data_IF_212988948533
#
_entry.id   IF_212988948533
#
_cell.length_a   1.000
_cell.length_b   1.000
_cell.length_c   1.000
_cell.angle_alpha   90.00
_cell.angle_beta   90.00
_cell.angle_gamma   90.00
#
_symmetry.space_group_name_H-M   'P 1'
#
loop_
_entity.id
_entity.type
_entity.pdbx_description
1 polymer ?
#
# COMPACT_ATOMS: atom_id res chain seq x y z
N UNK A 1 -11.79 19.25 8.84
CA UNK A 1 -12.36 19.32 7.58
C UNK A 1 -12.37 18.22 6.37
N UNK A 2 -11.62 17.75 6.30
CA UNK A 2 -11.65 16.03 5.29
C UNK A 2 -12.23 15.04 5.80
N UNK A 3 -12.01 14.70 7.17
CA UNK A 3 -13.39 13.78 8.40
C UNK A 3 -14.83 14.43 8.34
N UNK A 4 -14.87 15.50 8.37
CA UNK A 4 -16.11 16.19 8.52
C UNK A 4 -17.10 16.02 6.85
N UNK A 5 -16.71 16.05 6.21
CA UNK A 5 -16.74 15.79 4.68
C UNK A 5 -16.97 14.49 4.33
N UNK A 6 -16.53 13.37 4.93
CA UNK A 6 -16.66 11.93 4.63
C UNK A 6 -18.15 11.63 4.96
N UNK A 7 -17.75 11.84 6.51
CA UNK A 7 -19.12 11.63 7.09
C UNK A 7 -20.37 12.38 6.96
N UNK A 8 -20.48 13.81 6.43
CA UNK A 8 -21.30 14.11 5.45
C UNK A 8 -21.81 13.57 3.73
N UNK A 9 -20.76 13.23 2.76
CA UNK A 9 -20.83 12.57 2.18
C UNK A 9 -21.31 11.10 2.50
N UNK A 10 -21.40 10.32 3.47
CA UNK A 10 -21.66 8.84 3.91
C UNK A 10 -22.85 9.27 4.39
N UNK A 11 -23.51 9.98 4.75
CA UNK A 11 -24.84 10.18 5.18
C UNK A 11 -25.90 10.49 4.04
N UNK A 12 -25.69 11.48 3.15
CA UNK A 12 -26.37 11.22 1.81
C UNK A 12 -25.89 10.57 0.20
N UNK A 13 -25.02 9.63 0.31
CA UNK A 13 -24.62 8.28 -0.45
C UNK A 13 -24.26 7.52 0.12
N UNK A 14 -24.75 7.04 1.17
CA UNK A 14 -24.79 5.45 2.01
C UNK A 14 -24.17 4.37 0.73
N UNK A 15 -24.77 4.01 0.08
CA UNK A 15 -24.58 2.68 -1.13
C UNK A 15 -23.35 2.95 -1.86
N UNK A 16 -22.87 4.19 -1.78
CA UNK A 16 -21.52 4.36 -2.62
C UNK A 16 -19.41 4.00 -1.99
N UNK A 17 -18.82 3.61 -2.50
CA UNK A 17 -18.15 2.79 -1.80
C UNK A 17 -17.09 4.36 -1.43
N UNK A 18 -16.66 4.74 -0.36
CA UNK A 18 -16.03 5.35 -0.03
C UNK A 18 -14.02 5.58 -0.22
N UNK A 19 -13.27 5.71 -0.62
CA UNK A 19 -11.89 5.46 -0.87
C UNK A 19 -11.45 6.83 -0.38
N UNK A 20 -10.33 6.78 0.43
CA UNK A 20 -9.28 7.74 0.65
C UNK A 20 -7.47 7.76 0.87
N UNK A 21 -7.21 8.40 -0.05
CA UNK A 21 -5.73 8.46 0.27
C UNK A 21 -5.11 9.09 1.27
N UNK A 22 -4.91 8.71 2.31
CA UNK A 22 -4.49 9.06 3.56
C UNK A 22 -3.14 9.44 3.77
N UNK A 23 -2.30 10.38 4.14
CA UNK A 23 -0.69 10.19 4.53
C UNK A 23 -0.70 10.84 5.74
N UNK A 24 -0.23 9.79 6.78
CA UNK A 24 0.21 9.39 7.95
C UNK A 24 1.43 10.40 8.47
N UNK A 25 1.28 11.39 9.48
CA UNK A 25 2.56 11.84 9.43
C UNK A 25 3.73 10.92 9.77
N UNK A 26 4.95 11.60 10.23
CA UNK A 26 6.17 10.72 10.65
C UNK A 26 7.05 12.10 11.06
N UNK A 27 7.46 11.67 12.06
CA UNK A 27 8.23 12.63 13.16
C UNK A 27 9.74 13.07 12.46
N UNK A 28 10.03 12.40 11.44
CA UNK A 28 11.50 12.42 10.92
C UNK A 28 11.50 13.64 9.72
N UNK A 29 9.97 13.75 9.42
CA UNK A 29 9.83 14.72 7.95
C UNK A 29 8.69 15.86 8.33
N UNK A 30 8.39 15.86 9.62
CA UNK A 30 7.45 16.86 10.06
C UNK A 30 7.74 17.66 11.90
N UNK A 31 7.65 19.00 11.06
CA UNK A 31 7.98 20.03 12.78
C UNK A 31 7.26 19.96 13.28
N UNK A 32 5.70 19.79 13.13
CA UNK A 32 4.62 19.96 14.08
C UNK A 32 4.13 19.03 15.15
N UNK A 33 4.62 19.28 16.55
CA UNK A 33 4.11 18.85 17.86
C UNK A 33 2.82 17.95 17.51
N UNK A 34 1.92 18.75 16.77
CA UNK A 34 -0.42 18.42 17.31
C UNK A 34 -0.19 17.97 16.31
N UNK A 35 0.57 17.00 15.57
CA UNK A 35 0.25 15.73 14.39
C UNK A 35 -0.30 14.84 15.18
N UNK A 36 0.17 14.25 16.13
CA UNK A 36 -0.45 13.14 16.75
C UNK A 36 -1.55 13.11 16.99
N UNK A 37 -2.21 14.04 17.55
CA UNK A 37 -2.93 14.66 18.33
C UNK A 37 -4.62 14.77 17.08
N UNK A 38 -4.04 14.80 15.54
CA UNK A 38 -4.07 15.64 14.13
C UNK A 38 -5.19 14.39 13.93
N UNK A 39 -3.48 13.35 13.74
CA UNK A 39 -3.56 12.17 12.88
C UNK A 39 -4.72 10.97 14.10
N UNK A 40 -4.71 10.90 15.28
CA UNK A 40 -5.40 10.04 15.83
C UNK A 40 -7.01 10.27 16.21
N UNK A 41 -7.82 11.71 16.13
CA UNK A 41 -8.38 12.18 15.93
C UNK A 41 -9.35 11.58 14.42
N UNK A 42 -8.43 11.70 13.45
CA UNK A 42 -9.07 11.95 12.46
C UNK A 42 -8.75 10.49 11.71
N UNK A 43 -8.11 9.29 12.42
CA UNK A 43 -8.40 7.75 12.14
C UNK A 43 -9.72 7.64 12.72
N UNK A 44 -9.65 7.83 14.05
CA UNK A 44 -10.90 7.32 14.73
C UNK A 44 -12.44 8.02 13.90
N UNK A 45 -12.32 8.96 13.00
CA UNK A 45 -13.37 8.94 11.62
C UNK A 45 -13.67 8.25 10.89
N UNK A 46 -12.11 7.95 10.18
CA UNK A 46 -11.85 7.39 9.15
C UNK A 46 -12.21 5.78 9.36
N UNK A 47 -11.93 5.22 10.56
CA UNK A 47 -11.98 3.81 11.02
C UNK A 47 -13.80 3.20 10.78
N UNK A 48 -14.45 4.70 11.05
CA UNK A 48 -16.02 4.54 11.08
C UNK A 48 -16.97 4.59 9.05
N UNK A 49 -16.25 5.88 8.44
CA UNK A 49 -17.10 6.69 7.86
C UNK A 49 -16.39 6.18 6.08
N UNK A 50 -14.84 5.47 6.73
CA UNK A 50 -14.46 4.99 5.11
C UNK A 50 -14.27 3.45 4.90
N UNK A 51 -14.69 2.69 3.14
CA UNK A 51 -14.73 1.32 3.19
C UNK A 51 -13.29 0.91 2.42
N UNK A 52 -12.39 1.95 2.26
CA UNK A 52 -10.84 1.84 1.69
C UNK A 52 -10.00 3.25 2.66
N UNK A 53 -8.67 2.52 2.96
CA UNK A 53 -8.31 3.64 2.87
C UNK A 53 -6.76 3.49 2.96
N UNK A 54 -6.12 4.15 2.10
CA UNK A 54 -4.49 4.00 1.52
C UNK A 54 -3.63 4.60 2.53
N UNK A 55 -3.07 4.22 3.49
CA UNK A 55 -1.64 4.68 3.96
C UNK A 55 -0.63 5.05 3.83
N UNK A 56 -0.24 6.06 3.56
CA UNK A 56 1.31 6.47 3.05
C UNK A 56 1.56 7.19 3.75
N UNK A 57 3.25 7.04 3.96
CA UNK A 57 4.18 7.53 4.91
C UNK A 57 5.34 7.91 4.09
N UNK A 58 5.23 9.86 5.09
CA UNK A 58 6.20 10.07 4.48
C UNK A 58 7.63 10.05 4.65
N UNK A 59 7.77 9.27 5.76
CA UNK A 59 9.13 8.69 6.09
C UNK A 59 9.43 7.38 5.28
N UNK A 60 8.50 6.83 5.00
CA UNK A 60 8.91 5.65 4.29
C UNK A 60 9.40 6.06 2.46
N UNK A 61 8.21 7.10 1.89
CA UNK A 61 8.67 7.51 0.49
C UNK A 61 10.17 8.49 0.60
N UNK A 62 10.77 9.14 1.91
CA UNK A 62 11.52 9.51 1.65
C UNK A 62 12.48 8.17 1.85
N UNK A 63 12.64 7.29 2.24
CA UNK A 63 14.05 6.72 1.99
C UNK A 63 13.94 5.60 1.15
N UNK A 64 12.93 5.82 0.52
CA UNK A 64 12.56 5.13 -0.91
C UNK A 64 13.80 5.57 -2.07
N UNK A 65 13.10 7.17 -2.12
CA UNK A 65 13.72 8.36 -2.96
C UNK A 65 15.40 7.91 -2.09
N UNK A 66 15.83 8.56 -0.97
CA UNK A 66 17.10 8.23 -0.70
C UNK A 66 18.15 6.89 -0.90
N UNK A 67 17.10 5.73 -0.88
CA UNK A 67 18.03 4.64 -0.99
C UNK A 67 17.79 3.67 -2.15
N UNK A 68 16.85 3.76 -2.46
CA UNK A 68 16.31 3.07 -3.81
C UNK A 68 16.51 4.28 -4.95
N UNK A 69 16.30 5.50 -4.80
CA UNK A 69 16.44 6.21 -6.22
C UNK A 69 17.54 6.76 -6.44
N UNK A 70 18.78 7.16 -5.03
CA UNK A 70 19.66 7.51 -4.95
C UNK A 70 19.65 9.09 -5.21
N UNK A 71 18.41 9.50 -4.60
CA UNK A 71 18.39 10.97 -4.80
C UNK A 71 19.41 11.43 -3.33
N UNK A 72 19.98 12.22 -3.45
CA UNK A 72 20.96 12.89 -2.48
C UNK A 72 19.84 13.79 -1.46
N UNK A 73 19.02 14.78 -2.19
CA UNK A 73 18.31 15.71 -1.54
C UNK A 73 16.65 15.08 -2.38
N UNK A 74 15.77 14.54 -1.59
CA UNK A 74 14.54 14.50 -1.90
C UNK A 74 13.80 15.31 -2.07
N UNK A 75 13.17 15.94 -3.05
CA UNK A 75 12.03 17.03 -2.65
C UNK A 75 10.44 16.65 -2.40
N UNK A 76 9.51 17.59 -2.00
CA UNK A 76 8.53 17.24 -2.00
C UNK A 76 7.56 17.06 -3.51
N UNK A 77 8.04 17.29 -4.49
CA UNK A 77 7.99 17.12 -6.03
C UNK A 77 8.48 15.27 -6.59
N UNK A 78 9.27 14.76 -5.64
CA UNK A 78 9.56 13.33 -6.11
C UNK A 78 8.77 12.57 -5.33
N UNK A 79 8.38 12.81 -3.88
CA UNK A 79 7.95 12.21 -3.02
C UNK A 79 6.15 12.01 -3.69
N UNK A 80 5.44 13.08 -4.04
CA UNK A 80 4.36 13.78 -4.95
C UNK A 80 4.29 12.52 -6.20
N UNK A 81 5.88 12.65 -7.14
CA UNK A 81 5.99 11.85 -8.06
C UNK A 81 5.56 9.90 -7.91
N UNK A 82 6.00 9.73 -6.67
CA UNK A 82 5.55 8.21 -6.14
C UNK A 82 4.46 8.24 -5.55
N UNK A 83 3.66 9.01 -5.14
CA UNK A 83 2.48 9.04 -4.82
C UNK A 83 1.25 8.79 -5.60
N UNK A 84 1.29 9.79 -6.73
CA UNK A 84 0.62 9.83 -7.95
C UNK A 84 0.97 8.46 -8.66
N UNK A 85 2.37 7.82 -9.56
CA UNK A 85 2.16 6.64 -9.13
C UNK A 85 1.84 5.17 -8.72
N UNK A 86 1.21 5.72 -7.66
CA UNK A 86 0.16 4.66 -6.80
C UNK A 86 -1.06 4.73 -6.95
N UNK A 87 -1.23 6.11 -6.79
CA UNK A 87 -2.84 6.43 -7.35
C UNK A 87 -2.88 6.00 -8.67
N UNK A 88 -2.48 6.18 -9.02
CA UNK A 88 -2.20 6.23 -11.13
C UNK A 88 -2.67 4.40 -11.11
N UNK A 89 -1.81 3.55 -10.55
CA UNK A 89 -1.79 2.13 -10.00
C UNK A 89 -2.90 1.47 -9.90
N UNK A 90 -3.42 2.21 -8.81
CA UNK A 90 -4.65 1.41 -7.80
C UNK A 90 -5.56 1.76 -8.87
N UNK A 91 -6.39 3.41 -9.71
CA UNK A 91 -7.06 3.53 -10.03
C UNK A 91 -7.07 3.06 -11.93
N UNK A 92 -6.32 1.84 -11.98
CA UNK A 92 -6.40 1.55 -13.57
C UNK A 92 -7.32 0.92 -14.17
N UNK A 93 -7.30 -0.09 -12.91
CA UNK A 93 -8.80 -0.69 -13.25
C UNK A 93 -10.41 -0.03 -13.41
N UNK A 94 -10.29 1.13 -13.54
CA UNK A 94 -11.53 2.03 -13.49
C UNK A 94 -10.83 2.46 -15.01
N UNK A 95 -10.02 2.59 -15.19
CA UNK A 95 -9.33 4.03 -16.42
C UNK A 95 -9.53 3.05 -17.83
N UNK A 96 -9.33 1.29 -17.95
CA UNK A 96 -8.70 0.31 -18.46
C UNK A 96 -9.10 -0.78 -18.57
N UNK A 97 -9.34 -1.23 -19.68
CA UNK A 97 -10.14 -2.50 -19.48
C UNK A 97 -9.12 -3.52 -19.33
N UNK A 98 -9.24 -4.66 -18.38
CA UNK A 98 -8.49 -5.49 -17.82
C UNK A 98 -9.19 -7.06 -18.15
N UNK A 99 -8.21 -7.81 -18.32
CA UNK A 99 -8.93 -9.23 -18.87
C UNK A 99 -9.20 -10.03 -17.09
N UNK A 100 -8.97 -9.00 -16.26
CA UNK A 100 -9.64 -9.26 -15.02
C UNK A 100 -10.28 -8.20 -14.06
N UNK A 101 -11.40 -8.04 -14.25
CA UNK A 101 -11.93 -6.61 -14.38
C UNK A 101 -12.43 -6.35 -13.02
N UNK A 102 -11.74 -5.47 -12.09
CA UNK A 102 -12.20 -5.36 -10.49
C UNK A 102 -12.31 -4.37 -10.70
N UNK A 103 -13.94 -4.28 -9.93
CA UNK A 103 -14.26 -2.52 -9.53
C UNK A 103 -13.78 -2.59 -8.31
N UNK A 104 -14.21 -1.30 -8.06
CA UNK A 104 -13.19 -0.42 -6.44
C UNK A 104 -14.09 -1.58 -5.49
N UNK A 105 -15.06 -1.95 -5.23
CA UNK A 105 -16.56 -2.62 -5.22
C UNK A 105 -15.75 -4.15 -4.64
N UNK A 106 -15.43 -4.66 -5.79
CA UNK A 106 -14.59 -6.47 -5.55
C UNK A 106 -13.40 -6.27 -4.91
N UNK A 107 -12.55 -5.35 -5.47
CA UNK A 107 -11.48 -4.74 -4.33
C UNK A 107 -11.74 -4.84 -3.10
N UNK A 108 -12.66 -3.86 -2.62
CA UNK A 108 -12.81 -3.66 -1.13
C UNK A 108 -13.52 -5.47 -1.32
N UNK A 109 -14.22 -5.75 -1.73
CA UNK A 109 -14.97 -7.72 -0.82
C UNK A 109 -13.59 -8.21 -0.39
N UNK A 110 -12.59 -8.49 -1.77
CA UNK A 110 -11.52 -9.11 -1.23
C UNK A 110 -10.53 -8.10 -0.34
N UNK A 111 -10.21 -7.64 -0.42
CA UNK A 111 -9.42 -7.06 0.48
C UNK A 111 -9.52 -6.60 2.25
N UNK A 112 -10.97 -6.73 2.40
CA UNK A 112 -11.51 -6.03 3.56
C UNK A 112 -12.44 -7.50 4.21
N UNK A 113 -11.81 -8.30 4.92
CA UNK A 113 -12.30 -9.54 5.74
C UNK A 113 -13.05 -8.74 6.67
N UNK A 114 -12.95 -7.81 7.75
CA UNK A 114 -13.53 -7.05 8.39
C UNK A 114 -13.79 -5.56 7.89
N UNK A 115 -15.14 -5.02 8.43
CA UNK A 115 -15.41 -3.42 8.21
C UNK A 115 -14.53 -2.39 8.87
N UNK A 116 -13.89 -2.84 9.97
CA UNK A 116 -13.16 -1.98 10.69
C UNK A 116 -11.70 -2.06 10.36
N UNK A 117 -11.36 -3.06 9.75
CA UNK A 117 -9.63 -3.48 9.24
C UNK A 117 -9.78 -2.81 7.64
N UNK A 118 -9.39 -2.03 7.26
CA UNK A 118 -9.61 -1.09 5.81
C UNK A 118 -8.61 -0.50 5.50
N UNK A 119 -7.43 0.05 6.45
CA UNK A 119 -6.19 0.01 6.07
C UNK A 119 -5.44 -0.48 5.35
N UNK A 120 -4.87 -0.29 4.24
CA UNK A 120 -4.02 -0.51 3.25
C UNK A 120 -2.65 0.40 3.22
N UNK A 121 -1.66 -1.30 2.82
CA UNK A 121 -0.04 -0.51 2.84
C UNK A 121 0.04 -0.36 1.22
N UNK A 122 -0.01 1.16 0.56
CA UNK A 122 0.33 0.61 -1.02
C UNK A 122 1.88 -0.01 -0.78
N UNK A 123 2.24 -0.63 -1.99
CA UNK A 123 3.84 -0.33 -2.24
C UNK A 123 3.75 -0.66 -3.92
N UNK A 124 5.31 0.20 -4.59
CA UNK A 124 5.29 -0.19 -5.55
C UNK A 124 6.39 -0.11 -6.06
N UNK A 125 6.07 -1.00 -7.46
CA UNK A 125 7.58 -1.68 -8.25
C UNK A 125 7.39 -1.65 -10.11
N UNK A 126 7.96 -1.05 -10.42
CA UNK A 126 9.29 -1.19 -10.11
C UNK A 126 10.17 0.36 -9.51
N UNK A 127 10.53 -0.05 -8.60
CA UNK A 127 11.65 1.10 -8.24
C UNK A 127 13.20 1.42 -9.03
N UNK A 128 13.44 2.33 -10.03
CA UNK A 128 14.00 2.19 -10.52
C UNK A 128 15.14 3.42 -10.63
N UNK A 129 16.31 3.89 -10.46
CA UNK A 129 16.92 4.78 -10.50
C UNK A 129 16.77 5.17 -12.01
N UNK A 130 16.97 6.56 -12.34
CA UNK A 130 17.01 7.14 -14.19
C UNK A 130 18.31 6.37 -14.62
N UNK A 131 19.28 6.32 -13.97
CA UNK A 131 20.29 5.67 -14.33
C UNK A 131 20.75 4.09 -14.50
N UNK A 132 19.79 3.57 -13.93
CA UNK A 132 20.03 1.87 -13.61
C UNK A 132 19.09 1.43 -14.31
N UNK A 133 17.61 2.75 -14.89
CA UNK A 133 16.79 1.67 -15.80
C UNK A 133 17.14 1.17 -17.09
N UNK A 134 17.78 1.36 -18.04
CA UNK A 134 18.47 0.87 -18.63
C UNK A 134 19.18 -0.47 -18.84
N UNK A 135 19.61 -0.97 -17.88
CA UNK A 135 20.70 -1.82 -17.34
C UNK A 135 19.83 -2.87 -16.57
N UNK A 136 18.63 -2.42 -16.12
CA UNK A 136 17.77 -4.07 -15.40
C UNK A 136 16.40 -4.30 -16.49
N UNK A 137 16.70 -5.61 -16.30
CA UNK A 137 15.56 -6.63 -17.21
C UNK A 137 14.46 -6.50 -15.95
N UNK A 138 13.15 -5.99 -16.68
CA UNK A 138 11.73 -6.02 -15.62
C UNK A 138 11.26 -7.50 -16.03
N UNK A 139 11.61 -8.75 -15.33
CA UNK A 139 10.57 -9.54 -15.50
C UNK A 139 9.81 -9.42 -14.19
N UNK A 140 8.75 -10.38 -14.99
CA UNK A 140 7.80 -10.95 -13.56
C UNK A 140 8.25 -11.46 -12.20
N UNK A 141 8.98 -11.98 -12.59
CA UNK A 141 9.75 -12.91 -11.39
C UNK A 141 10.50 -11.44 -9.93
N UNK A 142 11.08 -11.00 -10.95
CA UNK A 142 11.81 -9.63 -10.36
C UNK A 142 11.39 -8.97 -9.58
N UNK A 143 9.70 -8.50 -10.77
CA UNK A 143 8.92 -7.38 -9.94
C UNK A 143 8.15 -8.21 -8.69
N UNK A 144 8.15 -9.25 -8.88
CA UNK A 144 7.21 -9.87 -7.89
C UNK A 144 8.09 -10.10 -6.39
N UNK A 145 9.24 -10.18 -6.45
CA UNK A 145 10.39 -10.00 -5.11
C UNK A 145 10.26 -8.57 -4.85
N UNK A 146 10.58 -7.90 -5.89
CA UNK A 146 10.45 -6.24 -5.27
C UNK A 146 9.49 -5.80 -4.84
N UNK A 147 7.91 -5.74 -4.96
CA UNK A 147 7.05 -6.23 -4.33
C UNK A 147 6.97 -6.60 -2.59
N UNK A 148 7.39 -7.64 -2.52
CA UNK A 148 7.60 -7.89 -1.36
C UNK A 148 8.09 -8.13 -0.65
N UNK A 149 9.32 -6.75 -0.92
CA UNK A 149 10.67 -6.47 -0.25
C UNK A 149 10.11 -5.28 0.74
N UNK A 150 10.35 -5.22 2.37
CA UNK A 150 9.44 -4.26 3.24
C UNK A 150 10.42 -2.82 2.58
N UNK A 151 11.42 -2.90 2.09
CA UNK A 151 11.95 -1.28 1.23
C UNK A 151 11.30 -0.88 0.31
N UNK A 152 10.24 -1.34 -0.29
CA UNK A 152 9.56 -0.96 -1.15
C UNK A 152 7.83 -0.61 -0.86
N UNK A 153 7.94 -0.50 0.57
CA UNK A 153 6.25 -0.27 0.86
C UNK A 153 6.17 0.88 1.50
N UNK A 154 5.28 1.71 0.89
CA UNK A 154 5.17 3.09 1.26
C UNK A 154 4.34 3.51 2.48
N UNK A 155 4.34 3.00 3.41
CA UNK A 155 4.38 2.58 4.53
C UNK A 155 5.33 2.46 6.10
N UNK A 156 5.67 3.09 7.07
CA UNK A 156 7.15 2.73 7.72
C UNK A 156 6.76 1.27 8.51
N UNK A 157 6.18 0.63 8.07
CA UNK A 157 6.14 -0.58 8.68
C UNK A 157 6.96 -1.73 8.19
N UNK A 158 7.79 -2.88 9.14
CA UNK A 158 8.23 -4.20 8.48
C UNK A 158 7.20 -4.67 8.42
N UNK A 159 6.99 -5.56 7.46
CA UNK A 159 6.18 -6.72 6.75
C UNK A 159 6.07 -8.05 7.65
N UNK A 160 7.47 -7.64 7.80
CA UNK A 160 7.94 -9.59 8.95
C UNK A 160 7.56 -9.54 9.90
N UNK A 161 7.05 -8.13 10.69
CA UNK A 161 6.68 -8.66 12.07
C UNK A 161 5.44 -8.70 12.05
N UNK A 162 4.48 -8.79 11.11
CA UNK A 162 2.79 -9.09 11.11
C UNK A 162 2.76 -10.61 10.12
N UNK A 163 1.51 -10.85 9.79
CA UNK A 163 1.02 -11.47 8.66
C UNK A 163 0.25 -10.89 7.73
N UNK A 164 0.30 -10.82 6.25
CA UNK A 164 -0.80 -10.59 5.32
C UNK A 164 -2.15 -11.42 5.58
N UNK A 165 -3.20 -10.27 5.75
CA UNK A 165 -4.56 -11.02 5.59
C UNK A 165 -4.88 -11.08 4.31
N UNK A 166 -4.55 -10.48 3.50
CA UNK A 166 -5.06 -10.47 2.21
C UNK A 166 -4.31 -9.25 1.36
N UNK A 167 -4.01 -9.74 0.02
CA UNK A 167 -3.40 -9.37 -1.00
C UNK A 167 -3.60 -8.50 -1.92
N UNK A 168 -3.80 -7.52 -2.76
CA UNK A 168 -3.44 -7.13 -4.38
C UNK A 168 -2.47 -6.94 -4.73
N UNK A 169 -1.96 -7.38 -5.82
CA UNK A 169 -1.32 -7.13 -6.66
C UNK A 169 -1.85 -6.74 -8.18
N UNK A 170 -1.35 -5.36 -8.63
CA UNK A 170 -2.20 -5.20 -9.90
C UNK A 170 -0.53 -5.12 -10.81
N UNK A 171 -0.80 -5.74 -11.83
CA UNK A 171 0.22 -5.75 -12.45
C UNK A 171 -0.50 -4.92 -14.01
N UNK A 172 1.03 -4.23 -14.82
CA UNK A 172 0.54 -3.46 -16.00
C UNK A 172 1.50 -3.67 -16.77
N UNK A 173 0.75 -4.20 -18.25
CA UNK A 173 2.16 -4.63 -18.98
C UNK A 173 1.52 -5.76 -19.85
N UNK A 174 2.55 -6.13 -20.75
CA UNK A 174 2.47 -7.38 -21.82
C UNK A 174 2.83 -8.38 -20.77
N UNK A 175 2.27 -9.22 -20.34
CA UNK A 175 2.80 -10.18 -19.35
C UNK A 175 2.12 -11.60 -20.04
N UNK A 176 2.09 -12.59 -19.48
CA UNK A 176 1.20 -13.78 -19.04
C UNK A 176 0.64 -14.15 -18.30
N UNK A 177 -0.53 -14.35 -18.45
CA UNK A 177 -1.16 -14.44 -16.79
C UNK A 177 -0.69 -16.04 -16.05
N UNK A 178 0.16 -16.95 -16.77
CA UNK A 178 0.64 -18.23 -16.06
C UNK A 178 1.41 -17.87 -15.45
N UNK A 179 2.95 -17.12 -15.68
CA UNK A 179 3.79 -17.11 -15.34
C UNK A 179 3.71 -16.04 -13.60
N UNK A 180 2.17 -14.92 -13.88
CA UNK A 180 2.30 -14.22 -13.32
C UNK A 180 1.50 -15.29 -12.09
N UNK A 181 0.34 -15.87 -12.09
CA UNK A 181 -0.05 -16.90 -10.80
C UNK A 181 1.04 -18.18 -10.42
N UNK A 182 1.82 -18.82 -11.08
CA UNK A 182 2.92 -19.16 -10.89
C UNK A 182 4.44 -18.68 -9.92
N UNK A 183 4.24 -17.36 -10.08
CA UNK A 183 5.38 -16.87 -9.23
C UNK A 183 4.39 -15.97 -8.29
N UNK A 184 3.46 -15.63 -7.92
CA UNK A 184 2.77 -15.51 -6.79
C UNK A 184 2.43 -17.01 -5.97
N UNK A 185 2.19 -17.95 -6.27
CA UNK A 185 1.49 -19.28 -5.83
C UNK A 185 3.12 -18.91 -4.80
N UNK A 186 4.66 -19.28 -5.86
CA UNK A 186 6.04 -19.45 -5.68
C UNK A 186 6.15 -18.61 -4.61
N UNK A 187 5.73 -17.29 -4.63
CA UNK A 187 5.76 -16.79 -3.10
C UNK A 187 4.91 -16.88 -1.86
N UNK A 188 4.25 -16.90 -2.01
CA UNK A 188 2.94 -17.74 -0.87
C UNK A 188 3.98 -19.07 -0.80
N UNK A 189 4.11 -20.10 -0.99
CA UNK A 189 4.67 -21.12 -0.56
C UNK A 189 5.74 -21.04 0.12
N UNK A 190 7.26 -20.15 -0.28
CA UNK A 190 8.02 -19.60 0.59
C UNK A 190 7.89 -19.04 1.77
N UNK A 191 6.93 -18.01 1.66
CA UNK A 191 6.40 -17.28 2.76
C UNK A 191 5.24 -17.45 3.63
N UNK A 192 4.86 -18.59 3.64
CA UNK A 192 3.90 -19.28 4.35
C UNK A 192 3.55 -18.74 5.34
N UNK A 193 4.63 -18.55 6.44
CA UNK A 193 4.83 -18.26 7.91
C UNK A 193 4.52 -16.69 8.16
N UNK A 194 4.50 -15.63 6.76
CA UNK A 194 3.44 -14.38 6.77
C UNK A 194 2.61 -14.78 6.58
N UNK A 195 1.40 -15.47 5.97
CA UNK A 195 0.69 -15.21 5.70
C UNK A 195 -0.47 -15.77 6.81
N UNK A 196 -1.54 -15.35 6.87
CA UNK A 196 -2.88 -15.80 7.52
C UNK A 196 -3.22 -17.62 7.09
N UNK A 197 -3.51 -18.42 7.81
CA UNK A 197 -3.91 -19.56 7.57
C UNK A 197 -5.28 -19.63 7.45
N UNK A 198 -6.17 -19.14 8.18
CA UNK A 198 -7.64 -19.27 8.41
C UNK A 198 -8.50 -18.47 7.40
N UNK A 199 -7.80 -17.70 6.40
CA UNK A 199 -8.74 -17.30 5.09
C UNK A 199 -7.94 -18.34 3.91
N UNK A 200 -8.51 -19.26 3.26
CA UNK A 200 -7.84 -19.57 2.30
C UNK A 200 -7.58 -18.91 0.71
N UNK A 201 -6.98 -18.63 0.42
CA UNK A 201 -6.82 -17.92 -0.91
C UNK A 201 -6.72 -16.35 -1.07
N UNK A 202 -5.68 -15.83 -0.03
CA UNK A 202 -5.01 -14.56 0.78
C UNK A 202 -4.37 -13.34 -0.99
N UNK A 203 -4.49 -14.11 -1.81
CA UNK A 203 -3.91 -13.49 -3.03
C UNK A 203 -4.82 -13.17 -4.12
N UNK A 204 -4.98 -11.83 -4.00
CA UNK A 204 -5.85 -11.53 -5.54
C UNK A 204 -4.43 -10.71 -6.35
N UNK A 205 -4.67 -11.81 -7.28
CA UNK A 205 -3.58 -11.03 -8.34
C UNK A 205 -4.75 -10.28 -9.49
N UNK A 206 -4.48 -9.02 -9.88
CA UNK A 206 -5.16 -8.38 -11.29
C UNK A 206 -4.24 -8.26 -11.92
N UNK A 207 -4.34 -8.26 -13.33
CA UNK A 207 -3.77 -7.79 -14.78
C UNK A 207 -4.39 -6.91 -15.40
N UNK A 208 -3.70 -5.80 -15.71
CA UNK A 208 -4.00 -4.91 -16.82
C UNK A 208 -3.69 -4.97 -18.10
N UNK A 209 -3.92 -5.08 -19.31
CA UNK A 209 -2.86 -4.39 -20.35
C UNK A 209 -2.85 -2.91 -20.13
N UNK A 210 -1.70 -2.47 -19.80
CA UNK A 210 -1.44 -1.16 -20.19
C UNK A 210 -0.03 -1.18 -20.35
N UNK A 211 0.39 0.14 -20.96
CA UNK A 211 2.01 0.34 -22.21
C UNK A 211 2.93 0.48 -21.17
N UNK A 212 2.56 0.34 -19.55
CA UNK A 212 3.72 0.46 -18.55
C UNK A 212 4.01 0.08 -17.67
N UNK A 213 5.42 -0.22 -17.54
CA UNK A 213 5.69 -1.37 -16.33
C UNK A 213 5.50 -1.11 -15.15
N UNK A 214 4.37 -1.45 -13.98
CA UNK A 214 4.21 -0.94 -13.31
C UNK A 214 2.97 -2.20 -12.21
N UNK A 215 3.80 -2.36 -11.29
CA UNK A 215 2.65 -3.54 -10.42
C UNK A 215 2.87 -2.82 -9.16
N UNK A 216 1.73 -3.03 -8.93
CA UNK A 216 1.19 -2.37 -7.13
C UNK A 216 0.88 -3.28 -6.17
N UNK A 217 1.19 -3.35 -4.46
CA UNK A 217 1.06 -4.09 -4.28
C UNK A 217 -0.14 -3.39 -2.83
N UNK A 218 -1.28 -4.19 -2.45
CA UNK A 218 -1.71 -3.52 -1.76
C UNK A 218 -2.24 -4.61 -0.31
N UNK A 219 -1.02 -4.69 0.17
CA UNK A 219 -0.73 -5.10 1.50
C UNK A 219 -1.27 -5.22 2.84
N UNK A 220 -2.13 -5.92 3.37
CA UNK A 220 -2.38 -5.41 4.64
C UNK A 220 -1.86 -6.14 5.86
N UNK A 221 -1.17 -6.04 6.95
CA UNK A 221 -1.03 -6.86 7.71
C UNK A 221 -1.56 -6.73 9.06
N UNK A 222 -1.90 -7.81 9.69
CA UNK A 222 -2.47 -8.11 10.99
C UNK A 222 -1.32 -8.38 12.11
N UNK A 223 -1.16 -7.22 13.11
CA UNK A 223 -0.89 -6.98 13.78
C UNK A 223 -1.33 -7.64 15.09
N UNK A 224 -0.72 -8.65 15.86
CA UNK A 224 -1.25 -8.76 17.39
C UNK A 224 -1.51 -7.82 18.04
N UNK A 225 -3.12 -7.80 18.35
CA UNK A 225 -3.52 -6.81 19.59
C UNK A 225 -3.02 -6.92 20.65
N UNK A 226 -2.13 -8.12 21.18
CA UNK A 226 -1.48 -8.42 22.20
C UNK A 226 0.14 -7.99 22.38
N UNK A 227 0.80 -7.16 21.59
CA UNK A 227 1.83 -6.39 21.66
C UNK A 227 1.92 -4.76 21.28
N UNK A 228 1.33 -3.81 21.84
CA UNK A 228 2.22 -2.28 21.49
C UNK A 228 3.45 -2.54 21.25
N UNK A 229 4.06 -2.24 20.50
CA UNK A 229 5.30 -1.27 20.06
C UNK A 229 5.00 -0.05 19.95
N UNK A 230 4.57 0.33 20.60
CA UNK A 230 4.30 1.99 21.22
C UNK A 230 3.79 2.11 22.79
N UNK A 231 5.34 2.04 23.28
CA UNK A 231 5.44 2.31 24.86
C UNK A 231 6.35 1.06 24.57
N UNK A 232 7.55 1.63 25.19
CA UNK A 232 8.96 1.21 26.16
C UNK A 232 9.87 2.26 25.69
N UNK A 233 10.69 3.02 26.79
CA UNK A 233 10.41 3.68 27.39
C UNK A 233 12.18 4.86 27.11
N UNK A 234 11.90 6.20 26.52
CA UNK A 234 12.73 7.02 26.58
C UNK A 234 12.24 7.44 27.85
N UNK A 235 13.69 7.37 28.56
CA UNK A 235 14.09 7.83 29.87
C UNK A 235 14.21 9.03 29.74
N UNK A 236 13.58 9.94 30.49
CA UNK A 236 13.83 11.14 31.14
C UNK A 236 15.62 11.54 31.47
N UNK A 237 16.06 11.99 30.40
CA UNK A 237 17.28 12.51 30.99
C UNK A 237 17.21 14.48 30.65
N UNK A 238 16.72 14.49 32.07
CA UNK A 238 16.88 15.91 33.05
C UNK A 238 17.71 15.69 34.18
#
# INVERSE_FOLDING_TARGET
MGTLLISKIREEFPDRIMNTFSVVPSPKVSDTVVEPYNATLSVHQLVENTDETYCIDNEALYDICFRTLKLTTPTYGDLNHLVSATMSGVTTCLRFPGQLNADLRKLAVNMVPFPRLHFFMPGFAPLTSRGSQQYRALTVPELTQQMFDAKNMMAACDPRHGRYLTVAAVFRGRMSMKEVDEQMLSVQSKNSSYFVEWIPNNLTHMKLFCVHDSCLISCKPHTNPGRPKLLSPFQAKV
#
